data_IF_873301212230
#
_entry.id   IF_873301212230
#
_cell.length_a   1.000
_cell.length_b   1.000
_cell.length_c   1.000
_cell.angle_alpha   90.00
_cell.angle_beta   90.00
_cell.angle_gamma   90.00
#
_symmetry.space_group_name_H-M   'P 1'
#
loop_
_entity.id
_entity.type
_entity.pdbx_description
1 polymer ?
#
# COMPACT_ATOMS: atom_id res chain seq x y z
N UNK A 1 20.52 3.75 25.46
CA UNK A 1 20.41 2.44 24.75
C UNK A 1 19.50 2.16 24.13
N UNK A 2 19.45 3.06 22.72
CA UNK A 2 18.40 3.07 22.02
C UNK A 2 17.68 1.79 21.56
N UNK A 3 16.76 1.76 22.00
CA UNK A 3 16.07 0.66 21.25
C UNK A 3 15.79 1.10 19.65
N UNK A 4 16.51 0.66 19.20
CA UNK A 4 16.04 0.56 17.78
C UNK A 4 14.32 0.02 17.62
N UNK A 5 13.73 0.73 16.71
CA UNK A 5 12.72 0.51 16.47
C UNK A 5 12.48 -0.46 15.22
N UNK A 6 13.49 -1.92 15.59
CA UNK A 6 13.39 -3.35 14.84
C UNK A 6 11.40 -3.79 15.28
N UNK A 7 10.87 -3.48 14.68
CA UNK A 7 9.53 -3.96 14.66
C UNK A 7 9.10 -5.24 13.79
N UNK A 8 10.13 -5.75 12.89
CA UNK A 8 9.76 -6.72 11.72
C UNK A 8 10.80 -7.43 11.67
N UNK A 9 10.37 -8.74 12.25
CA UNK A 9 11.40 -9.99 12.34
C UNK A 9 12.08 -10.37 10.83
N UNK A 10 10.93 -9.73 9.89
CA UNK A 10 11.32 -10.47 8.20
C UNK A 10 12.09 -9.90 7.69
N UNK A 11 12.55 -8.84 7.64
CA UNK A 11 14.03 -8.33 7.57
C UNK A 11 15.28 -8.59 8.06
N UNK A 12 15.20 -8.19 9.33
CA UNK A 12 16.21 -7.90 10.50
C UNK A 12 16.61 -9.56 10.79
N UNK A 13 15.96 -10.72 10.56
CA UNK A 13 16.57 -11.83 10.91
C UNK A 13 15.52 -12.94 10.24
N UNK A 14 14.83 -13.32 9.56
CA UNK A 14 14.10 -14.40 8.39
C UNK A 14 14.97 -13.92 7.13
N UNK A 15 15.44 -12.87 6.49
CA UNK A 15 15.83 -12.88 5.16
C UNK A 15 17.74 -12.82 5.47
N UNK A 16 18.21 -12.32 6.62
CA UNK A 16 19.51 -12.59 6.79
C UNK A 16 19.93 -13.88 7.13
N UNK A 17 19.27 -14.87 7.72
CA UNK A 17 19.16 -16.05 8.48
C UNK A 17 19.23 -16.79 6.28
N UNK A 18 18.03 -16.28 6.07
CA UNK A 18 17.69 -17.25 4.61
C UNK A 18 18.96 -16.82 4.28
N UNK A 19 19.86 -15.47 4.29
CA UNK A 19 20.91 -15.10 2.96
C UNK A 19 22.12 -16.37 2.95
N UNK A 20 22.49 -16.38 4.20
CA UNK A 20 23.15 -17.49 5.10
C UNK A 20 23.46 -18.86 4.69
N UNK A 21 22.08 -19.01 4.14
CA UNK A 21 21.70 -20.44 3.25
C UNK A 21 21.46 -20.84 2.43
N UNK A 22 21.13 -19.57 1.23
CA UNK A 22 20.95 -19.17 -0.10
C UNK A 22 21.43 -18.46 -0.95
N UNK A 23 22.32 -18.73 -1.53
CA UNK A 23 23.20 -17.64 -2.61
C UNK A 23 21.82 -16.71 -3.36
N UNK A 24 21.12 -17.29 -3.67
CA UNK A 24 19.96 -16.64 -4.55
C UNK A 24 19.58 -15.08 -3.62
N UNK A 25 18.88 -15.27 -2.16
CA UNK A 25 18.51 -14.86 -1.44
C UNK A 25 19.59 -13.31 -1.36
N UNK A 26 20.80 -14.06 -0.83
CA UNK A 26 22.44 -13.40 -0.79
C UNK A 26 22.46 -12.22 -1.73
N UNK A 27 21.64 -12.46 -2.89
CA UNK A 27 22.00 -11.72 -4.71
C UNK A 27 21.16 -10.94 -4.67
N UNK A 28 19.84 -11.10 -4.29
CA UNK A 28 18.71 -10.38 -4.62
C UNK A 28 18.81 -8.93 -3.04
N UNK A 29 19.69 -9.45 -2.16
CA UNK A 29 19.27 -8.66 -1.01
C UNK A 29 20.86 -7.31 -1.57
N UNK A 30 21.77 -8.28 -2.20
CA UNK A 30 22.87 -6.95 -2.51
C UNK A 30 22.68 -6.24 -4.15
N UNK A 31 21.29 -6.74 -4.66
CA UNK A 31 20.86 -5.82 -5.53
C UNK A 31 19.83 -4.96 -5.37
N UNK A 32 18.74 -4.83 -4.17
CA UNK A 32 18.31 -4.22 -3.65
C UNK A 32 19.11 -3.01 -3.03
N UNK A 33 19.93 -3.30 -1.85
CA UNK A 33 20.81 -2.31 -1.58
C UNK A 33 21.91 -1.48 -2.56
N UNK A 34 21.88 -1.78 -3.43
CA UNK A 34 22.85 -1.38 -4.84
C UNK A 34 21.55 -0.35 -5.58
N UNK A 35 20.42 -0.78 -5.62
CA UNK A 35 19.33 -0.10 -6.54
C UNK A 35 18.82 1.14 -5.55
N UNK A 36 18.57 0.93 -3.98
CA UNK A 36 18.75 1.69 -3.40
C UNK A 36 19.54 2.99 -3.36
N UNK A 37 21.31 3.03 -3.33
CA UNK A 37 22.53 3.55 -3.46
C UNK A 37 21.72 4.26 -4.86
N UNK A 38 21.59 3.59 -5.65
CA UNK A 38 21.33 4.40 -6.84
C UNK A 38 20.68 5.44 -7.08
N UNK A 39 18.84 5.16 -6.42
CA UNK A 39 17.40 5.92 -5.99
C UNK A 39 18.12 7.03 -4.93
N UNK A 40 19.30 7.25 -4.22
CA UNK A 40 19.28 8.30 -3.29
C UNK A 40 20.03 9.72 -4.72
N UNK A 41 20.90 9.33 -5.65
CA UNK A 41 20.98 9.65 -6.61
C UNK A 41 20.16 10.66 -8.16
N UNK A 42 18.82 10.04 -8.04
CA UNK A 42 18.30 9.70 -9.16
C UNK A 42 16.41 9.50 -8.68
N UNK A 43 15.83 10.47 -8.64
CA UNK A 43 14.75 10.38 -9.26
C UNK A 43 13.42 10.06 -10.37
N UNK A 44 14.24 9.66 -11.32
CA UNK A 44 13.84 8.79 -12.56
C UNK A 44 13.71 7.53 -12.09
N UNK A 45 12.39 6.87 -12.65
CA UNK A 45 12.26 5.13 -13.14
C UNK A 45 13.65 4.55 -13.77
N UNK A 46 14.17 3.67 -13.31
CA UNK A 46 15.51 3.41 -13.85
C UNK A 46 15.58 2.04 -14.91
N UNK A 47 14.36 1.50 -14.99
CA UNK A 47 14.18 0.10 -15.59
C UNK A 47 13.82 0.58 -17.03
N UNK A 48 13.63 1.79 -17.85
CA UNK A 48 13.49 2.08 -19.12
C UNK A 48 14.75 3.23 -19.35
N UNK A 49 15.45 3.83 -18.36
CA UNK A 49 16.34 4.64 -18.92
C UNK A 49 17.66 4.17 -18.05
N UNK A 50 18.04 2.71 -18.71
CA UNK A 50 19.27 2.05 -17.64
C UNK A 50 20.65 2.89 -17.61
N UNK A 51 20.53 4.62 -18.44
CA UNK A 51 22.13 4.96 -18.46
C UNK A 51 21.57 6.31 -17.83
N UNK A 52 22.24 5.84 -16.14
CA UNK A 52 22.12 7.26 -15.27
C UNK A 52 23.45 8.12 -15.77
N UNK A 53 22.89 9.50 -15.44
CA UNK A 53 23.75 10.68 -16.21
C UNK A 53 25.19 10.45 -15.38
N UNK A 54 25.28 10.01 -14.00
CA UNK A 54 26.03 10.03 -13.36
C UNK A 54 26.81 8.52 -13.09
N UNK A 55 28.00 8.64 -13.12
CA UNK A 55 28.99 7.23 -13.12
C UNK A 55 28.87 6.97 -12.02
N UNK A 56 28.79 7.19 -10.62
CA UNK A 56 28.69 6.26 -9.26
C UNK A 56 27.11 5.67 -9.58
N UNK A 57 26.35 6.56 -9.52
CA UNK A 57 24.86 6.11 -10.01
C UNK A 57 24.68 5.04 -11.13
N UNK A 58 25.16 4.88 -12.41
CA UNK A 58 25.40 4.07 -13.21
C UNK A 58 26.13 3.03 -12.74
N UNK A 59 27.18 2.98 -12.14
CA UNK A 59 28.02 1.72 -11.55
C UNK A 59 27.27 0.82 -10.42
N UNK A 60 26.55 1.83 -9.88
CA UNK A 60 25.06 0.93 -8.68
C UNK A 60 24.20 0.26 -9.31
N UNK A 61 23.73 1.03 -10.58
CA UNK A 61 22.99 0.49 -11.27
C UNK A 61 23.01 -1.17 -11.76
N UNK A 62 24.12 -0.71 -12.63
CA UNK A 62 25.00 -1.88 -13.30
C UNK A 62 24.98 -2.71 -12.00
N UNK A 63 25.46 -2.75 -11.20
CA UNK A 63 25.55 -3.50 -10.03
C UNK A 63 24.58 -4.20 -9.75
N UNK A 64 23.32 -3.70 -9.63
CA UNK A 64 22.14 -3.86 -9.03
C UNK A 64 21.09 -4.58 -9.83
N UNK A 65 21.25 -4.53 -11.48
CA UNK A 65 20.82 -5.31 -12.29
C UNK A 65 21.60 -6.37 -12.77
N UNK A 66 22.77 -6.88 -12.21
CA UNK A 66 24.08 -7.74 -12.73
C UNK A 66 23.17 -9.10 -11.13
N UNK A 67 23.44 -8.61 -10.20
CA UNK A 67 23.26 -9.30 -9.05
C UNK A 67 21.55 -9.69 -8.92
N UNK A 68 20.82 -8.40 -9.68
CA UNK A 68 19.72 -9.41 -10.02
C UNK A 68 19.23 -10.10 -10.52
N UNK A 69 19.97 -10.21 -12.02
CA UNK A 69 20.21 -11.34 -13.07
C UNK A 69 20.53 -12.89 -12.25
N UNK A 70 21.70 -12.31 -11.61
CA UNK A 70 22.24 -13.95 -10.98
C UNK A 70 21.60 -14.51 -9.75
N UNK A 71 20.89 -13.61 -8.86
CA UNK A 71 19.15 -13.77 -8.16
C UNK A 71 18.55 -14.69 -8.80
N UNK A 72 17.92 -14.31 -9.51
CA UNK A 72 17.27 -14.74 -10.71
C UNK A 72 17.67 -16.39 -11.32
N UNK A 73 19.04 -16.58 -11.91
CA UNK A 73 18.99 -17.40 -12.46
C UNK A 73 19.62 -18.62 -11.36
N UNK A 74 19.84 -18.28 -10.12
CA UNK A 74 20.13 -18.99 -9.25
C UNK A 74 19.26 -19.70 -8.63
N UNK A 75 18.30 -18.64 -8.56
CA UNK A 75 16.94 -19.63 -7.85
C UNK A 75 16.38 -20.27 -8.33
N UNK A 76 15.83 -20.04 -9.79
CA UNK A 76 15.71 -21.33 -11.05
C UNK A 76 16.29 -22.23 -11.08
N UNK A 77 17.55 -22.28 -10.59
CA UNK A 77 18.21 -23.72 -10.61
C UNK A 77 17.65 -24.45 -8.90
N UNK A 78 18.27 -23.35 -8.19
CA UNK A 78 17.31 -23.92 -6.74
C UNK A 78 15.90 -25.13 -6.58
N UNK A 79 14.86 -24.08 -7.47
CA UNK A 79 13.90 -24.71 -7.73
C UNK A 79 13.68 -25.99 -8.71
N UNK A 80 14.43 -26.04 -9.91
CA UNK A 80 14.19 -26.89 -10.82
C UNK A 80 14.98 -28.33 -9.69
N UNK A 81 16.05 -27.86 -8.95
CA UNK A 81 16.79 -29.11 -8.39
C UNK A 81 15.87 -29.60 -7.16
N UNK A 82 14.97 -28.57 -6.47
CA UNK A 82 14.14 -28.84 -5.32
C UNK A 82 12.71 -29.41 -5.46
N UNK A 83 12.20 -30.44 -4.33
CA UNK A 83 11.17 -30.92 -4.45
C UNK A 83 10.20 -29.52 -3.78
N UNK A 84 9.21 -29.15 -5.00
CA UNK A 84 7.90 -28.74 -4.53
C UNK A 84 7.33 -28.22 -3.17
N UNK A 85 6.54 -29.73 -2.85
CA UNK A 85 6.03 -30.09 -1.48
C UNK A 85 6.97 -30.00 -0.18
N UNK A 86 8.35 -29.51 -0.28
CA UNK A 86 9.20 -29.44 0.47
C UNK A 86 8.75 -27.93 1.43
N UNK A 87 8.59 -27.78 2.90
CA UNK A 87 8.39 -26.39 3.50
C UNK A 87 9.26 -25.07 3.60
N UNK A 88 10.99 -25.68 3.47
CA UNK A 88 12.21 -25.20 3.11
C UNK A 88 12.18 -24.13 1.97
N UNK A 89 11.97 -25.63 1.13
CA UNK A 89 11.53 -24.23 -0.60
C UNK A 89 10.52 -23.39 -0.77
N UNK A 90 9.07 -23.61 -0.32
CA UNK A 90 8.07 -22.39 0.02
C UNK A 90 8.79 -21.53 0.70
N UNK A 91 9.30 -21.55 2.10
CA UNK A 91 9.65 -20.48 2.62
C UNK A 91 10.59 -19.97 1.95
N UNK A 92 11.55 -20.39 1.31
CA UNK A 92 12.76 -19.86 0.04
C UNK A 92 11.87 -18.53 -0.72
N UNK A 93 10.84 -19.37 -1.49
CA UNK A 93 9.57 -19.17 -2.28
C UNK A 93 9.53 -17.84 -1.68
N UNK A 94 8.54 -17.86 -0.48
CA UNK A 94 8.20 -16.52 -0.41
C UNK A 94 9.22 -15.58 -0.22
N UNK A 95 10.28 -15.95 0.67
CA UNK A 95 11.06 -14.79 1.33
C UNK A 95 11.86 -13.91 -0.63
N UNK A 96 12.21 -14.74 -1.07
CA UNK A 96 12.85 -14.72 -2.59
C UNK A 96 11.61 -13.43 -3.82
N UNK A 97 10.47 -14.00 -3.51
CA UNK A 97 9.37 -13.56 -3.97
C UNK A 97 9.15 -11.69 -3.37
N UNK A 98 9.37 -11.93 -2.10
CA UNK A 98 8.89 -10.51 -1.67
C UNK A 98 10.44 -9.78 -1.90
N UNK A 99 11.82 -10.11 -1.83
CA UNK A 99 12.57 -9.44 -2.60
C UNK A 99 12.93 -9.04 -3.63
N UNK A 100 11.96 -10.14 -4.83
CA UNK A 100 11.88 -9.33 -6.05
C UNK A 100 10.77 -8.44 -6.54
N UNK A 101 9.97 -8.40 -5.57
CA UNK A 101 8.90 -7.71 -5.75
C UNK A 101 9.54 -6.33 -5.05
N UNK A 102 10.19 -6.17 -4.02
CA UNK A 102 10.94 -4.58 -3.66
C UNK A 102 11.63 -4.32 -4.46
N UNK A 103 12.64 -5.04 -5.12
CA UNK A 103 13.60 -4.89 -6.13
C UNK A 103 12.63 -3.99 -7.65
N UNK A 104 11.59 -5.07 -7.81
CA UNK A 104 11.05 -4.33 -9.16
C UNK A 104 10.32 -2.83 -8.53
N UNK A 105 9.64 -2.72 -7.28
CA UNK A 105 9.07 -1.47 -6.97
C UNK A 105 10.14 -0.70 -6.94
N UNK A 106 11.24 -0.55 -6.16
CA UNK A 106 12.41 0.14 -6.01
C UNK A 106 12.98 0.56 -7.90
N UNK A 107 12.88 -0.36 -8.88
CA UNK A 107 13.14 -0.03 -10.29
C UNK A 107 12.33 0.54 -10.98
N UNK A 108 10.93 0.94 -10.58
CA UNK A 108 10.19 1.64 -10.54
C UNK A 108 9.12 0.70 -11.86
N UNK A 109 9.64 -0.25 -12.26
CA UNK A 109 8.33 -1.55 -12.56
C UNK A 109 7.35 -1.85 -12.04
N UNK A 110 6.38 -1.42 -11.68
CA UNK A 110 4.89 -1.44 -11.30
C UNK A 110 4.38 -2.49 -11.73
N UNK A 111 4.36 -2.42 -13.21
CA UNK A 111 3.94 -3.75 -13.39
C UNK A 111 3.80 -5.23 -12.92
N UNK A 112 5.68 -5.35 -13.28
CA UNK A 112 6.33 -6.88 -12.42
C UNK A 112 6.25 -6.94 -11.33
N UNK A 113 6.37 -6.24 -10.50
CA UNK A 113 6.14 -5.71 -8.79
C UNK A 113 4.56 -6.55 -8.67
N UNK A 114 3.53 -6.10 -9.37
CA UNK A 114 1.83 -6.54 -9.31
C UNK A 114 2.03 -8.24 -9.56
N UNK A 115 2.58 -8.36 -10.79
CA UNK A 115 2.45 -9.78 -11.35
C UNK A 115 2.95 -10.28 -10.56
N UNK A 116 4.31 -10.11 -10.34
CA UNK A 116 5.33 -10.81 -8.91
C UNK A 116 4.10 -10.88 -7.62
N UNK A 117 3.58 -10.21 -7.25
CA UNK A 117 2.60 -10.28 -5.98
C UNK A 117 1.55 -10.93 -6.19
N UNK A 118 0.99 -11.33 -7.41
CA UNK A 118 -0.33 -11.54 -7.33
C UNK A 118 0.28 -13.03 -7.87
N UNK A 119 1.28 -13.50 -8.48
CA UNK A 119 1.93 -14.53 -8.10
C UNK A 119 2.33 -15.09 -6.81
N UNK A 120 2.97 -14.63 -6.07
CA UNK A 120 3.13 -14.71 -5.26
C UNK A 120 1.59 -15.61 -4.19
N UNK A 121 0.88 -14.19 -4.32
CA UNK A 121 -0.21 -14.70 -3.70
C UNK A 121 -1.18 -15.91 -3.87
N UNK A 122 -1.12 -15.98 -5.27
CA UNK A 122 -1.48 -17.14 -5.78
C UNK A 122 -1.77 -18.84 -5.26
N UNK A 123 0.07 -18.76 -6.09
CA UNK A 123 0.84 -19.77 -5.42
C UNK A 123 0.86 -20.32 -3.73
N UNK A 124 0.98 -19.37 -3.10
CA UNK A 124 0.69 -19.14 -1.87
C UNK A 124 -0.69 -19.97 -0.95
N UNK A 125 -1.50 -19.15 -2.00
CA UNK A 125 -3.18 -19.14 -1.47
C UNK A 125 -3.54 -20.35 -0.25
N UNK A 126 -3.02 -21.11 -0.83
CA UNK A 126 -3.74 -22.35 0.52
C UNK A 126 -2.95 -22.39 1.41
N UNK A 127 -1.91 -21.95 1.56
CA UNK A 127 -0.50 -21.80 2.72
C UNK A 127 -0.63 -20.56 3.47
N UNK A 128 -1.00 -19.27 2.55
CA UNK A 128 -1.34 -17.91 3.19
C UNK A 128 -2.62 -17.74 3.76
N UNK A 129 -2.36 -16.89 4.79
CA UNK A 129 -3.49 -16.74 6.12
C UNK A 129 -3.93 -17.98 6.34
N UNK A 130 -3.79 -18.36 7.51
CA UNK A 130 -4.59 -19.38 8.66
C UNK A 130 -3.97 -18.15 9.74
N UNK A 131 -5.33 -17.30 10.23
CA UNK A 131 -5.31 -16.74 11.49
C UNK A 131 -7.02 -17.59 12.17
N UNK A 132 -6.17 -17.81 13.32
CA UNK A 132 -7.55 -18.70 14.17
C UNK A 132 -8.84 -18.78 13.94
N UNK A 133 -9.28 -19.98 13.70
CA UNK A 133 -10.23 -20.77 14.08
C UNK A 133 -11.02 -20.06 15.77
N UNK A 134 -12.09 -19.82 16.23
CA UNK A 134 -12.90 -20.02 17.18
C UNK A 134 -12.76 -20.36 17.64
N UNK A 135 -12.37 -22.00 17.80
CA UNK A 135 -12.08 -22.87 18.99
C UNK A 135 -10.56 -23.00 19.10
N UNK A 136 -10.25 -21.93 19.96
CA UNK A 136 -8.66 -22.17 20.77
C UNK A 136 -7.52 -22.67 20.19
N UNK A 137 -7.53 -23.22 18.82
CA UNK A 137 -6.08 -23.62 17.97
C UNK A 137 -5.28 -22.98 16.98
N UNK A 138 -4.53 -22.63 17.38
CA UNK A 138 -3.79 -21.85 16.43
C UNK A 138 -3.36 -22.39 15.33
N UNK A 139 -3.84 -22.09 14.10
CA UNK A 139 -3.48 -22.70 12.52
C UNK A 139 -2.68 -22.20 12.38
N UNK A 140 -1.18 -22.30 12.63
CA UNK A 140 0.03 -21.63 12.23
C UNK A 140 -0.14 -21.96 10.10
N UNK A 141 0.62 -20.67 10.25
CA UNK A 141 0.59 -21.04 8.48
C UNK A 141 1.69 -22.07 8.27
N UNK A 142 1.07 -22.77 7.04
CA UNK A 142 1.76 -24.48 6.87
C UNK A 142 3.57 -23.64 6.02
N UNK A 143 3.74 -22.48 5.95
CA UNK A 143 4.79 -22.05 5.36
C UNK A 143 5.76 -21.72 7.01
N UNK A 144 5.21 -21.59 7.88
CA UNK A 144 5.90 -21.73 8.62
C UNK A 144 6.43 -22.68 9.11
N UNK A 145 7.62 -22.62 9.50
CA UNK A 145 8.60 -24.28 9.86
C UNK A 145 8.82 -24.43 11.08
N UNK A 146 9.68 -25.09 11.95
CA UNK A 146 9.73 -25.11 13.13
C UNK A 146 10.40 -24.35 14.11
N UNK A 147 11.19 -22.96 13.35
CA UNK A 147 11.75 -22.10 13.38
C UNK A 147 11.15 -20.41 13.21
N UNK A 148 11.11 -19.89 13.93
CA UNK A 148 11.24 -18.82 13.72
C UNK A 148 10.28 -18.08 12.74
N UNK A 149 8.83 -17.70 13.09
CA UNK A 149 7.87 -17.57 12.22
C UNK A 149 6.79 -16.41 12.06
N UNK A 150 7.63 -15.57 12.66
CA UNK A 150 6.75 -14.00 12.70
C UNK A 150 7.04 -13.19 11.61
N UNK A 151 8.28 -13.35 11.62
CA UNK A 151 8.95 -13.04 10.05
C UNK A 151 8.22 -13.81 8.90
N UNK A 152 8.04 -14.77 8.94
CA UNK A 152 7.49 -15.56 7.51
C UNK A 152 6.04 -14.86 7.72
N UNK A 153 5.15 -14.90 8.13
CA UNK A 153 3.85 -14.32 8.49
C UNK A 153 3.92 -12.92 8.19
N UNK A 154 4.43 -11.80 8.56
CA UNK A 154 5.30 -10.82 8.20
C UNK A 154 5.52 -10.75 6.35
N UNK A 155 5.64 -11.45 6.30
CA UNK A 155 6.30 -12.15 4.73
C UNK A 155 5.23 -11.90 3.77
N UNK A 156 3.83 -13.01 4.45
CA UNK A 156 2.30 -12.75 3.83
C UNK A 156 1.75 -11.99 3.86
N UNK A 157 2.19 -10.91 5.00
CA UNK A 157 0.97 -9.70 5.08
C UNK A 157 1.64 -8.69 4.27
N UNK A 158 2.85 -8.68 3.78
CA UNK A 158 3.86 -8.07 3.45
C UNK A 158 3.09 -8.07 1.51
N UNK A 159 3.10 -9.21 0.94
CA UNK A 159 2.19 -9.48 -0.41
C UNK A 159 0.95 -8.48 -0.27
N UNK A 160 0.26 -8.67 0.53
CA UNK A 160 -1.19 -8.57 0.70
C UNK A 160 -1.03 -7.03 0.94
N UNK A 161 -0.17 -6.39 1.44
CA UNK A 161 -0.11 -5.21 1.25
C UNK A 161 0.74 -4.22 -0.13
N UNK A 162 1.48 -4.86 -0.49
CA UNK A 162 2.02 -4.56 -1.88
C UNK A 162 1.08 -4.73 -2.73
N UNK A 163 0.13 -5.66 -2.68
CA UNK A 163 -0.97 -6.12 -4.05
C UNK A 163 -1.86 -4.50 -3.95
N UNK A 164 -2.05 -4.34 -2.79
CA UNK A 164 -3.04 -2.92 -2.59
C UNK A 164 -2.44 -1.50 -3.00
N UNK A 165 -0.84 -1.86 -2.70
CA UNK A 165 -0.17 -0.62 -3.35
C UNK A 165 -0.34 -0.51 -4.64
N UNK A 166 0.03 -1.86 -5.67
CA UNK A 166 0.50 -1.91 -6.40
C UNK A 166 -0.59 -2.21 -7.79
N UNK A 167 -2.06 -2.62 -7.03
CA UNK A 167 -3.29 -2.72 -7.70
C UNK A 167 -3.87 -1.37 -8.01
N UNK A 168 -5.21 -2.37 -8.67
CA UNK A 168 -6.39 -1.29 -8.68
C UNK A 168 -7.04 -0.77 -7.53
N UNK A 169 -6.84 -1.66 -6.59
CA UNK A 169 -7.15 -1.71 -5.27
C UNK A 169 -8.16 -0.60 -4.55
N UNK A 170 -7.08 0.53 -5.26
CA UNK A 170 -7.60 2.06 -5.17
C UNK A 170 -7.71 2.58 -6.48
N UNK A 171 -9.11 3.83 -6.08
CA UNK A 171 -9.52 4.71 -7.47
C UNK A 171 -8.95 4.88 -8.38
N UNK A 172 -7.78 5.22 -8.47
CA UNK A 172 -7.10 6.17 -9.66
C UNK A 172 -5.79 5.54 -9.81
N UNK A 173 -5.52 4.18 -10.29
CA UNK A 173 -4.07 3.62 -10.06
C UNK A 173 -3.45 3.82 -11.79
N UNK A 174 -3.59 4.44 -12.71
CA UNK A 174 -3.26 4.19 -13.77
C UNK A 174 -2.01 3.14 -14.74
N UNK A 175 -1.01 2.99 -13.49
CA UNK A 175 -0.07 1.88 -13.92
C UNK A 175 -0.53 0.38 -13.23
N UNK A 176 -1.88 0.45 -12.64
CA UNK A 176 -2.27 -0.91 -11.90
C UNK A 176 -2.59 -1.80 -13.38
N UNK A 177 -2.42 -3.07 -13.26
CA UNK A 177 -3.31 -4.53 -13.13
C UNK A 177 -3.68 -4.91 -12.48
N UNK A 178 -4.96 -5.57 -13.08
CA UNK A 178 -5.84 -5.60 -11.86
C UNK A 178 -5.27 -7.05 -11.28
N UNK A 179 -4.03 -7.33 -11.29
CA UNK A 179 -3.63 -9.13 -10.96
C UNK A 179 -3.49 -9.38 -9.43
N UNK A 180 -2.66 -8.45 -9.12
CA UNK A 180 -2.92 -8.12 -7.40
C UNK A 180 -4.02 -8.07 -7.09
N UNK A 181 -5.23 -7.11 -7.28
CA UNK A 181 -6.71 -6.82 -6.87
C UNK A 181 -7.20 -7.80 -7.19
N UNK A 182 -7.13 -8.82 -7.85
CA UNK A 182 -8.10 -10.51 -8.45
C UNK A 182 -7.14 -11.80 -7.61
N UNK A 183 -6.26 -11.25 -7.10
CA UNK A 183 -5.17 -12.55 -6.33
C UNK A 183 -5.66 -12.34 -4.76
N UNK A 184 -6.11 -10.74 -4.98
CA UNK A 184 -6.50 -10.77 -2.88
C UNK A 184 -8.02 -11.13 -3.16
N UNK A 185 -8.81 -10.92 -4.44
CA UNK A 185 -10.17 -11.54 -4.49
C UNK A 185 -10.34 -12.90 -4.14
N UNK A 186 -9.38 -13.56 -4.69
CA UNK A 186 -9.38 -15.38 -4.14
C UNK A 186 -9.14 -15.58 -3.12
N UNK A 187 -8.52 -14.70 -2.26
CA UNK A 187 -8.60 -15.25 -0.58
C UNK A 187 -9.75 -14.96 0.25
N UNK A 188 -10.19 -16.50 0.70
CA UNK A 188 -11.21 -16.78 1.06
C UNK A 188 -12.33 -15.52 1.86
N UNK A 189 -12.98 -15.67 2.19
CA UNK A 189 -14.22 -14.55 2.34
C UNK A 189 -14.68 -14.75 3.83
N UNK A 190 -14.89 -16.19 3.99
CA UNK A 190 -15.95 -16.58 5.11
C UNK A 190 -14.92 -16.16 6.66
N UNK A 191 -13.38 -15.87 6.31
CA UNK A 191 -12.57 -16.10 7.64
C UNK A 191 -11.59 -14.94 7.50
N UNK A 192 -12.72 -13.60 7.43
CA UNK A 192 -11.41 -12.45 7.55
C UNK A 192 -11.22 -12.13 8.81
N UNK A 193 -10.10 -12.83 9.53
CA UNK A 193 -9.96 -12.47 10.85
C UNK A 193 -9.49 -11.16 10.80
N UNK A 194 -10.19 -10.32 11.40
CA UNK A 194 -9.91 -8.45 12.28
C UNK A 194 -9.64 -8.95 13.60
N UNK A 195 -7.95 -8.48 13.81
CA UNK A 195 -7.52 -8.51 15.35
C UNK A 195 -8.01 -7.69 16.24
N UNK A 196 -7.78 -8.21 17.48
CA UNK A 196 -8.23 -7.20 18.66
C UNK A 196 -7.45 -6.52 19.06
N UNK A 197 -7.22 -5.16 19.56
CA UNK A 197 -5.80 -4.50 19.84
C UNK A 197 -4.95 -5.59 21.04
N UNK A 198 -3.53 -5.50 20.85
CA UNK A 198 -3.01 -6.62 22.24
C UNK A 198 -3.54 -5.67 23.47
N UNK A 199 -3.36 -6.15 24.58
CA UNK A 199 -3.04 -6.10 25.80
C UNK A 199 -2.48 -4.60 25.77
N UNK A 200 -2.64 -3.95 27.16
CA UNK A 200 -2.36 -2.77 27.44
C UNK A 200 -0.63 -2.43 27.58
N UNK A 201 -0.02 -3.70 28.27
CA UNK A 201 1.15 -3.74 28.68
C UNK A 201 2.01 -4.25 27.74
N UNK A 202 1.37 -4.92 26.27
CA UNK A 202 2.49 -5.39 24.74
C UNK A 202 3.07 -4.51 24.74
N UNK A 203 4.47 -5.11 23.98
CA UNK A 203 5.72 -4.28 23.61
C UNK A 203 5.05 -4.05 22.14
N UNK A 204 5.44 -2.76 21.91
CA UNK A 204 5.77 -2.22 20.52
C UNK A 204 5.97 -2.47 19.17
N UNK A 205 6.74 -4.16 19.14
CA UNK A 205 6.55 -4.89 18.17
C UNK A 205 5.34 -5.56 18.13
N UNK A 206 5.03 -6.28 19.84
CA UNK A 206 3.25 -6.89 19.33
C UNK A 206 2.21 -5.81 18.76
N UNK A 207 2.49 -4.32 19.16
CA UNK A 207 1.38 -3.75 18.45
C UNK A 207 1.39 -3.54 16.95
N UNK A 208 2.96 -3.50 16.60
CA UNK A 208 2.87 -3.49 15.31
C UNK A 208 2.31 -4.53 13.93
N UNK A 209 2.89 -6.09 14.64
CA UNK A 209 2.70 -7.20 14.19
C UNK A 209 1.26 -7.09 14.20
N UNK A 210 0.10 -7.17 15.22
CA UNK A 210 -1.44 -7.07 15.30
C UNK A 210 -1.90 -6.42 14.41
N UNK A 211 -1.27 -4.95 14.40
CA UNK A 211 -1.70 -4.29 13.55
C UNK A 211 -1.63 -4.06 11.95
N UNK A 212 -0.63 -5.02 11.37
CA UNK A 212 0.04 -5.57 10.20
C UNK A 212 -0.98 -6.47 9.76
N UNK A 213 -1.92 -7.28 10.95
CA UNK A 213 -2.95 -7.93 10.39
C UNK A 213 -4.32 -7.60 10.18
N UNK A 214 -4.06 -6.39 11.25
CA UNK A 214 -5.31 -5.46 10.80
C UNK A 214 -5.86 -4.84 9.50
N UNK A 215 -4.22 -4.51 9.43
CA UNK A 215 -4.30 -3.59 7.83
C UNK A 215 -4.34 -4.57 6.91
N UNK A 216 -4.09 -5.37 6.62
CA UNK A 216 -4.30 -6.67 5.57
C UNK A 216 -5.88 -7.29 5.56
N UNK A 217 -6.23 -7.34 6.68
CA UNK A 217 -7.68 -7.21 6.44
C UNK A 217 -8.54 -6.21 6.15
N UNK A 218 -8.77 -4.84 6.48
CA UNK A 218 -8.93 -3.88 5.92
C UNK A 218 -8.69 -3.55 4.52
N UNK A 219 -7.83 -3.79 3.99
CA UNK A 219 -7.26 -3.70 2.47
C UNK A 219 -7.49 -5.02 1.50
N UNK A 220 -8.12 -6.31 2.51
CA UNK A 220 -8.72 -7.46 1.47
C UNK A 220 -10.19 -6.64 1.23
N UNK A 221 -10.81 -6.49 3.10
CA UNK A 221 -12.10 -6.19 2.56
C UNK A 221 -12.59 -5.02 1.69
N UNK A 222 -11.95 -3.88 1.54
CA UNK A 222 -12.03 -2.80 0.70
C UNK A 222 -11.39 -3.28 -0.30
N UNK A 223 -10.92 -4.02 -0.98
CA UNK A 223 -10.67 -4.55 -2.45
C UNK A 223 -12.45 -5.15 -2.72
N UNK A 224 -12.57 -6.03 -2.07
CA UNK A 224 -13.83 -6.55 -2.54
C UNK A 224 -15.29 -5.91 -2.42
N UNK A 225 -15.03 -5.13 -1.41
CA UNK A 225 -16.62 -3.87 -1.59
C UNK A 225 -15.76 -2.83 -3.26
N UNK A 226 -15.23 -2.46 -3.35
CA UNK A 226 -14.41 -2.22 -4.95
C UNK A 226 -14.76 -2.65 -5.86
N UNK A 227 -14.68 -4.13 -5.95
CA UNK A 227 -14.86 -5.23 -6.65
C UNK A 227 -16.16 -4.94 -7.25
N UNK A 228 -17.30 -5.02 -5.76
CA UNK A 228 -18.25 -5.39 -6.39
C UNK A 228 -19.09 -4.53 -6.98
N UNK A 229 -18.63 -2.86 -6.44
CA UNK A 229 -19.11 -1.54 -6.86
C UNK A 229 -18.76 -1.25 -8.81
N UNK A 230 -16.87 -1.76 -9.20
CA UNK A 230 -17.03 -1.63 -10.13
C UNK A 230 -17.93 -2.73 -11.40
N UNK A 231 -18.66 -3.97 -10.78
CA UNK A 231 -19.10 -4.74 -11.17
C UNK A 231 -20.55 -4.61 -11.55
N UNK A 232 -20.77 -2.76 -10.92
CA UNK A 232 -22.42 -2.38 -10.44
C UNK A 232 -23.02 -3.66 -9.76
N UNK A 233 -22.58 -4.87 -8.87
CA UNK A 233 -23.21 -5.22 -7.64
C UNK A 233 -23.09 -4.57 -6.44
N UNK A 234 -24.87 -4.63 -6.19
CA UNK A 234 -25.33 -4.05 -4.95
C UNK A 234 -24.07 -4.51 -3.67
N UNK A 235 -23.96 -3.61 -2.83
CA UNK A 235 -23.49 -4.43 -1.97
C UNK A 235 -24.12 -4.92 -0.51
N UNK A 236 -25.42 -4.26 -0.66
CA UNK A 236 -26.35 -4.53 0.13
C UNK A 236 -26.94 -6.34 -0.14
N UNK A 237 -26.76 -7.04 -1.17
CA UNK A 237 -26.86 -7.97 -1.87
C UNK A 237 -25.87 -9.06 -0.77
N UNK A 238 -24.62 -8.20 -0.47
CA UNK A 238 -24.17 -9.26 0.14
C UNK A 238 -23.71 -9.23 1.96
N UNK A 239 -24.76 -9.66 2.86
CA UNK A 239 -24.79 -10.14 4.31
C UNK A 239 -23.74 -10.27 4.97
N UNK A 240 -22.64 -10.83 4.15
CA UNK A 240 -20.97 -11.01 4.71
C UNK A 240 -20.19 -10.16 4.58
N UNK A 241 -20.75 -9.48 3.90
CA UNK A 241 -19.60 -7.26 3.51
C UNK A 241 -20.08 -6.54 4.55
N UNK A 242 -21.12 -6.91 4.81
CA UNK A 242 -21.59 -5.86 5.80
C UNK A 242 -21.39 -6.05 7.74
N UNK A 243 -21.85 -7.66 7.66
CA UNK A 243 -21.08 -7.77 8.52
C UNK A 243 -19.59 -7.78 8.67
N UNK A 244 -18.81 -8.13 8.01
CA UNK A 244 -17.30 -7.80 7.91
C UNK A 244 -16.93 -6.41 8.83
N UNK A 245 -17.58 -5.20 8.16
CA UNK A 245 -17.80 -3.69 7.95
C UNK A 245 -17.87 -3.54 9.19
N UNK A 246 -19.28 -4.45 10.11
CA UNK A 246 -19.20 -3.91 11.27
C UNK A 246 -18.06 -4.62 12.60
N UNK A 247 -17.23 -5.75 12.10
CA UNK A 247 -16.38 -6.07 12.81
C UNK A 247 -15.33 -5.21 12.77
N UNK A 248 -14.82 -4.27 11.63
CA UNK A 248 -13.88 -3.94 11.61
C UNK A 248 -13.98 -2.86 12.03
N UNK A 249 -15.03 -1.47 11.87
CA UNK A 249 -15.32 -1.04 12.72
C UNK A 249 -15.42 -1.01 14.33
N UNK A 250 -15.86 -2.25 14.83
CA UNK A 250 -15.84 -1.97 16.22
C UNK A 250 -14.37 -2.78 16.61
N UNK A 251 -13.34 -3.56 15.89
CA UNK A 251 -12.30 -3.54 16.42
C UNK A 251 -11.38 -2.35 15.76
N UNK A 252 -11.76 -1.42 15.32
CA UNK A 252 -10.77 -0.14 14.87
C UNK A 252 -11.38 0.85 16.02
N UNK A 253 -12.18 0.98 16.85
CA UNK A 253 -12.11 1.74 17.58
C UNK A 253 -11.84 0.98 18.60
N UNK A 254 -11.75 -0.25 19.16
CA UNK A 254 -10.86 -0.57 20.03
C UNK A 254 -9.62 -0.12 19.91
N UNK A 255 -8.91 -0.39 18.27
CA UNK A 255 -7.60 -0.04 18.38
C UNK A 255 -7.70 1.78 18.80
N UNK A 256 -8.23 2.46 18.18
CA UNK A 256 -7.83 3.80 18.61
C UNK A 256 -8.38 4.08 19.77
N UNK A 257 -8.99 3.56 21.10
CA UNK A 257 -8.94 3.13 22.44
C UNK A 257 -7.36 2.84 23.08
N UNK A 258 -6.97 1.45 22.74
CA UNK A 258 -5.54 1.29 22.86
C UNK A 258 -4.72 2.39 22.79
N UNK A 259 -4.26 2.48 21.48
CA UNK A 259 -3.20 3.78 21.08
C UNK A 259 -3.67 5.26 21.97
N UNK A 260 -4.85 5.78 22.33
CA UNK A 260 -4.85 6.95 23.22
C UNK A 260 -4.41 6.04 24.44
N UNK A 261 -4.64 4.97 25.12
CA UNK A 261 -4.24 4.46 26.19
C UNK A 261 -2.55 4.58 26.25
N UNK A 262 -1.94 4.24 25.46
CA UNK A 262 -0.90 4.41 24.95
C UNK A 262 0.16 5.51 25.32
N UNK A 263 -0.46 6.87 23.97
CA UNK A 263 -0.30 7.71 23.89
C UNK A 263 -0.30 9.07 25.59
N UNK A 264 -1.07 8.44 26.39
CA UNK A 264 -1.09 8.48 27.96
C UNK A 264 -0.12 8.22 28.72
N UNK A 265 1.03 7.23 28.06
CA UNK A 265 2.04 6.21 28.80
C UNK A 265 3.54 7.22 29.10
N UNK A 266 4.51 7.32 29.51
CA UNK A 266 5.64 7.91 29.68
C UNK A 266 6.32 6.72 28.81
N UNK A 267 6.24 7.19 27.16
CA UNK A 267 7.70 6.12 26.49
C UNK A 267 8.69 7.48 25.61
N UNK A 268 9.43 6.68 25.32
CA UNK A 268 10.48 7.43 24.48
C UNK A 268 9.59 8.37 23.03
N UNK A 269 10.41 9.11 23.03
CA UNK A 269 9.69 10.36 22.26
C UNK A 269 9.89 9.35 20.99
N UNK A 270 10.46 8.69 20.28
CA UNK A 270 10.55 7.77 19.31
C UNK A 270 8.87 6.70 19.44
N UNK A 271 8.91 6.23 20.13
CA UNK A 271 7.98 5.61 20.44
C UNK A 271 7.04 6.08 20.87
N UNK A 272 6.35 7.32 21.47
CA UNK A 272 5.15 8.01 21.06
C UNK A 272 5.09 8.35 19.19
N UNK A 273 5.82 9.10 18.73
CA UNK A 273 5.48 9.02 17.56
C UNK A 273 5.17 7.95 16.74
N UNK A 274 5.09 7.04 16.70
CA UNK A 274 5.33 5.34 16.10
C UNK A 274 3.24 5.30 17.05
N UNK A 275 3.20 5.39 18.13
CA UNK A 275 1.58 5.40 18.26
C UNK A 275 0.85 6.45 17.93
N UNK A 276 1.28 7.70 17.70
CA UNK A 276 0.48 8.85 17.62
C UNK A 276 0.41 8.79 16.00
N UNK A 277 1.49 8.38 14.89
CA UNK A 277 0.72 8.28 13.64
C UNK A 277 0.25 6.78 12.88
N UNK A 278 0.51 5.27 14.52
CA UNK A 278 -0.98 4.39 13.91
C UNK A 278 -1.96 4.93 14.33
N UNK A 279 -2.29 5.83 15.60
CA UNK A 279 -3.40 6.06 15.95
C UNK A 279 -4.12 6.87 14.79
N UNK A 280 -3.35 8.27 14.11
CA UNK A 280 -3.78 8.69 13.08
C UNK A 280 -3.97 8.06 11.76
N UNK A 281 -3.56 6.79 11.41
CA UNK A 281 -3.91 6.07 10.46
C UNK A 281 -4.96 4.83 10.31
N UNK A 282 -5.12 4.14 11.76
CA UNK A 282 -6.43 3.59 12.56
C UNK A 282 -7.78 5.05 12.28
N UNK A 283 -7.70 5.95 12.87
CA UNK A 283 -9.04 6.89 12.52
C UNK A 283 -9.07 7.11 11.13
N UNK A 284 -8.00 7.04 9.95
CA UNK A 284 -8.16 7.56 8.44
C UNK A 284 -8.88 5.97 8.36
N UNK A 285 -8.15 4.95 8.55
CA UNK A 285 -9.22 3.65 8.30
C UNK A 285 -10.63 3.59 8.67
N UNK A 286 -10.86 4.40 10.05
CA UNK A 286 -12.50 4.00 10.17
C UNK A 286 -13.61 4.98 9.44
N UNK A 287 -12.72 5.93 9.05
CA UNK A 287 -13.55 7.28 8.30
C UNK A 287 -13.71 6.28 7.00
N UNK A 288 -12.89 5.60 6.42
CA UNK A 288 -13.06 4.98 4.79
C UNK A 288 -13.47 3.94 4.96
N UNK A 289 -13.47 2.92 5.73
CA UNK A 289 -14.25 1.79 5.82
C UNK A 289 -15.94 2.22 6.09
N UNK A 290 -16.03 3.31 7.33
CA UNK A 290 -17.56 3.56 7.46
C UNK A 290 -17.99 4.18 6.02
N UNK A 291 -17.36 5.40 5.08
CA UNK A 291 -17.70 5.62 4.07
C UNK A 291 -17.78 4.78 2.49
N UNK A 292 -17.07 3.81 2.80
CA UNK A 292 -17.00 2.72 2.03
C UNK A 292 -18.18 1.87 1.09
N UNK A 293 -19.24 1.86 1.98
CA UNK A 293 -20.46 0.84 1.63
C UNK A 293 -21.09 2.38 1.38
N UNK A 294 -21.27 3.37 1.54
CA UNK A 294 -22.47 4.61 1.14
C UNK A 294 -22.32 4.82 -0.39
N UNK A 295 -23.62 4.42 -1.25
CA UNK A 295 -23.27 4.66 -2.83
C UNK A 295 -23.62 6.45 -2.64
N UNK A 296 -24.20 7.10 -1.66
CA UNK A 296 -24.36 8.24 -2.00
C UNK A 296 -23.28 9.45 -2.18
N UNK A 297 -22.05 8.86 -1.48
CA UNK A 297 -20.90 9.40 -0.79
C UNK A 297 -21.37 10.35 0.22
N UNK A 298 -22.47 10.99 0.33
CA UNK A 298 -22.79 11.78 1.43
C UNK A 298 -22.25 11.55 2.66
N UNK A 299 -21.65 10.76 3.29
CA UNK A 299 -21.25 10.26 4.53
C UNK A 299 -20.03 10.15 4.53
N UNK A 300 -18.97 10.64 3.25
CA UNK A 300 -17.97 10.89 3.04
C UNK A 300 -17.57 12.89 3.12
N UNK A 301 -18.57 13.47 3.46
CA UNK A 301 -19.41 14.95 3.49
C UNK A 301 -19.24 15.42 4.76
N UNK A 302 -20.35 14.40 5.31
CA UNK A 302 -20.67 14.02 6.53
C UNK A 302 -19.25 14.22 7.51
N UNK A 303 -18.34 13.36 7.46
CA UNK A 303 -16.97 13.30 7.88
C UNK A 303 -15.89 14.09 7.83
N UNK A 304 -16.29 15.32 6.71
CA UNK A 304 -15.27 16.26 6.76
C UNK A 304 -14.91 16.75 7.65
N UNK A 305 -15.14 17.05 8.95
CA UNK A 305 -14.67 17.54 9.76
C UNK A 305 -13.20 16.98 10.49
N UNK A 306 -13.52 15.54 10.37
CA UNK A 306 -12.73 14.62 10.86
C UNK A 306 -11.61 14.53 10.32
N UNK A 307 -12.35 14.77 8.74
CA UNK A 307 -10.91 14.88 8.13
C UNK A 307 -10.51 15.64 8.13
N UNK A 308 -10.31 17.17 8.50
CA UNK A 308 -9.74 18.12 8.51
C UNK A 308 -8.99 18.05 10.10
N UNK A 309 -9.47 17.75 11.32
CA UNK A 309 -8.93 17.21 12.27
C UNK A 309 -7.81 16.47 12.04
N UNK A 310 -7.61 15.13 11.09
CA UNK A 310 -6.28 14.62 10.92
C UNK A 310 -5.49 15.19 9.95
N UNK A 311 -5.75 16.31 8.96
CA UNK A 311 -4.66 16.79 8.15
C UNK A 311 -3.78 17.31 8.34
N UNK A 312 -4.04 18.36 9.74
CA UNK A 312 -2.89 19.20 10.50
C UNK A 312 -2.10 17.91 11.12
N UNK A 313 -2.67 17.00 11.45
CA UNK A 313 -1.33 15.96 12.23
C UNK A 313 -0.71 15.56 11.37
N UNK A 314 -1.00 14.68 10.26
CA UNK A 314 -0.58 14.19 8.99
C UNK A 314 0.32 15.02 8.70
N UNK A 315 0.00 16.25 8.13
CA UNK A 315 1.25 16.49 7.74
C UNK A 315 1.93 17.16 8.26
N UNK A 316 2.00 17.15 9.66
CA UNK A 316 3.25 17.36 10.81
C UNK A 316 4.04 16.07 10.71
N UNK A 317 3.53 15.44 10.81
CA UNK A 317 4.13 13.92 10.60
C UNK A 317 5.35 13.72 9.74
N UNK A 318 4.38 14.02 8.02
CA UNK A 318 5.23 14.51 7.00
C UNK A 318 6.06 15.05 7.25
N UNK A 319 6.33 15.73 7.31
CA UNK A 319 7.12 17.39 7.21
C UNK A 319 8.29 16.71 8.05
N UNK A 320 7.88 15.85 9.22
CA UNK A 320 8.97 15.39 10.12
C UNK A 320 10.30 14.11 9.72
N UNK A 321 9.08 13.86 9.05
CA UNK A 321 9.73 12.43 7.85
C UNK A 321 10.26 13.11 6.85
N UNK A 322 9.93 13.56 6.10
CA UNK A 322 11.04 14.49 4.84
C UNK A 322 12.26 15.46 5.46
N UNK A 323 12.00 15.94 6.92
CA UNK A 323 13.41 16.35 7.07
C UNK A 323 14.52 15.59 7.55
N UNK A 324 13.34 14.28 7.76
CA UNK A 324 14.91 13.32 8.81
C UNK A 324 15.16 12.67 7.46
N UNK A 325 14.66 12.14 6.15
CA UNK A 325 15.71 11.65 5.06
C UNK A 325 16.75 12.35 4.56
N UNK A 326 16.51 14.25 4.86
CA UNK A 326 17.82 14.98 4.29
C UNK A 326 18.78 14.87 4.91
N UNK A 327 18.80 14.28 6.35
CA UNK A 327 20.01 13.75 7.02
C UNK A 327 20.85 12.69 6.35
N UNK A 328 22.37 12.44 6.54
CA UNK A 328 23.11 11.24 5.95
C UNK A 328 22.79 10.02 5.87
N UNK A 329 22.37 9.96 7.52
CA UNK A 329 22.13 8.75 7.97
C UNK A 329 20.64 8.40 8.19
N UNK A 330 19.93 9.46 7.77
CA UNK A 330 18.32 8.85 7.79
C UNK A 330 17.81 8.55 6.37
N UNK A 331 18.58 8.20 5.43
CA UNK A 331 18.07 7.61 4.52
C UNK A 331 17.74 6.17 3.98
N UNK A 332 18.08 5.46 5.60
CA UNK A 332 17.81 4.25 6.26
C UNK A 332 16.30 4.02 6.75
N UNK A 333 15.43 4.77 5.76
CA UNK A 333 13.45 5.18 6.32
C UNK A 333 13.52 3.37 6.73
N UNK A 334 13.08 2.30 7.78
CA UNK A 334 12.50 1.27 7.81
C UNK A 334 11.78 0.79 6.45
N UNK A 335 11.93 -0.19 5.75
CA UNK A 335 11.74 -0.42 4.38
C UNK A 335 9.78 -0.30 5.02
N UNK A 336 9.02 -1.52 5.64
CA UNK A 336 8.14 -1.22 6.68
C UNK A 336 7.60 0.55 6.81
N UNK A 337 8.68 1.66 7.32
CA UNK A 337 7.87 2.89 7.52
C UNK A 337 7.92 3.47 6.07
N UNK A 338 8.42 2.80 4.67
CA UNK A 338 8.45 3.44 3.71
C UNK A 338 6.95 2.95 3.12
N UNK A 339 6.99 1.49 3.25
CA UNK A 339 5.70 0.58 3.06
C UNK A 339 4.10 1.33 3.28
N UNK A 340 4.30 1.63 4.75
CA UNK A 340 3.30 2.26 5.43
C UNK A 340 2.60 3.92 5.05
N UNK A 341 3.65 4.32 4.70
CA UNK A 341 3.43 6.31 3.70
C UNK A 341 2.93 5.82 2.72
N UNK A 342 3.45 4.33 1.95
CA UNK A 342 2.56 4.37 0.67
C UNK A 342 1.08 3.84 0.65
N UNK A 343 0.68 3.10 1.53
CA UNK A 343 -0.97 2.83 2.07
C UNK A 343 -1.09 4.32 2.65
N UNK A 344 -0.46 5.39 3.36
CA UNK A 344 -1.15 6.76 3.67
C UNK A 344 -1.85 7.04 2.13
N UNK A 345 -0.35 7.44 1.29
CA UNK A 345 -0.47 7.79 0.25
C UNK A 345 -1.91 7.73 -0.97
N UNK A 346 -1.73 6.84 -0.43
CA UNK A 346 -3.00 5.70 -1.53
C UNK A 346 -4.67 6.24 -0.63
N UNK A 347 -4.91 6.04 0.65
CA UNK A 347 -6.00 6.60 1.33
C UNK A 347 -5.72 7.76 0.98
N UNK A 348 -5.36 8.58 1.23
CA UNK A 348 -4.92 10.44 0.82
C UNK A 348 -5.06 10.25 -0.42
N UNK A 349 -5.22 9.49 -1.57
CA UNK A 349 -6.10 9.71 -2.75
C UNK A 349 -7.40 9.52 -2.93
N UNK A 350 -7.59 7.68 -2.12
CA UNK A 350 -8.77 7.74 -1.88
C UNK A 350 -10.03 9.11 -1.27
N UNK A 351 -9.67 9.27 -0.33
CA UNK A 351 -10.57 10.51 0.92
C UNK A 351 -10.56 11.19 -0.16
N UNK A 352 -10.00 12.11 -1.10
CA UNK A 352 -9.40 13.06 -1.95
C UNK A 352 -10.14 13.18 -2.74
N UNK A 353 -10.62 11.56 -3.41
CA UNK A 353 -11.29 11.77 -4.97
C UNK A 353 -13.11 11.47 -4.38
N UNK A 354 -13.16 10.66 -2.99
CA UNK A 354 -14.43 10.97 -2.83
C UNK A 354 -14.98 11.94 -2.00
N UNK A 355 -14.48 12.72 -1.30
CA UNK A 355 -15.07 13.73 -0.20
C UNK A 355 -15.40 14.93 -1.40
N UNK A 356 -16.47 15.56 -0.85
CA UNK A 356 -16.79 17.01 -1.54
C UNK A 356 -16.42 18.16 -1.34
N UNK A 357 -15.89 18.22 0.05
CA UNK A 357 -15.23 19.31 0.99
C UNK A 357 -14.09 20.19 0.03
N UNK A 358 -14.25 20.77 -0.34
CA UNK A 358 -13.25 21.41 -1.23
C UNK A 358 -11.88 21.44 -0.53
N UNK A 359 -11.56 22.05 0.62
CA UNK A 359 -10.67 22.26 1.52
C UNK A 359 -9.87 20.99 1.86
N UNK A 360 -10.96 20.21 2.40
CA UNK A 360 -9.97 18.85 2.74
C UNK A 360 -9.81 18.28 1.34
N UNK A 361 -10.18 17.99 0.24
CA UNK A 361 -10.11 16.89 -0.79
C UNK A 361 -8.68 17.79 -0.91
N UNK A 362 -8.49 19.08 -1.19
CA UNK A 362 -7.48 19.85 -1.95
C UNK A 362 -6.29 19.41 -0.74
N UNK A 363 -6.20 20.01 0.48
CA UNK A 363 -4.95 19.36 1.79
C UNK A 363 -4.76 17.83 1.26
N UNK A 364 -5.47 16.83 0.96
CA UNK A 364 -5.14 15.92 0.99
C UNK A 364 -4.54 15.12 0.07
N UNK A 365 -4.73 15.87 -1.01
CA UNK A 365 -3.82 15.59 -2.43
C UNK A 365 -2.69 16.09 -2.63
N UNK A 366 -2.85 17.92 -2.10
CA UNK A 366 -1.44 18.00 -1.64
C UNK A 366 -0.58 17.43 -0.60
N UNK A 367 -1.12 17.39 0.36
CA UNK A 367 -0.22 15.93 1.07
C UNK A 367 0.30 15.04 0.00
N UNK A 368 -1.04 14.40 -0.29
CA UNK A 368 0.17 13.05 -1.46
C UNK A 368 0.72 13.64 -2.20
N UNK A 369 0.72 14.43 -3.15
CA UNK A 369 2.08 15.50 -3.34
C UNK A 369 3.42 15.70 -3.08
N UNK A 370 3.29 16.42 -1.87
CA UNK A 370 4.44 16.35 -0.68
C UNK A 370 5.12 14.94 -0.51
N UNK A 371 4.25 14.07 -0.54
CA UNK A 371 4.95 12.15 0.27
C UNK A 371 5.83 11.65 -0.94
N UNK A 372 5.00 11.95 -2.69
CA UNK A 372 5.78 11.88 -3.64
C UNK A 372 7.16 12.14 -3.57
N UNK A 373 7.85 12.91 -2.72
CA UNK A 373 9.65 13.53 -2.31
C UNK A 373 10.03 12.48 -1.29
N UNK A 374 9.08 11.48 -0.74
CA UNK A 374 9.96 10.56 -0.40
C UNK A 374 10.67 9.37 -1.10
N UNK A 375 11.78 9.26 -1.07
CA UNK A 375 12.45 8.44 -2.59
C UNK A 375 11.96 7.06 -3.35
N UNK A 376 11.21 6.49 -1.96
CA UNK A 376 11.00 5.41 -2.40
C UNK A 376 9.09 5.22 -3.16
N UNK A 377 8.67 6.57 -2.74
CA UNK A 377 6.96 6.32 -3.06
C UNK A 377 7.03 6.93 -4.31
N UNK A 378 7.69 7.27 -5.34
CA UNK A 378 7.65 8.18 -6.45
C UNK A 378 7.62 6.90 -7.88
N UNK A 379 7.52 6.25 -7.32
CA UNK A 379 6.38 5.08 -8.18
C UNK A 379 5.01 4.85 -8.14
N UNK A 380 4.12 5.81 -7.27
CA UNK A 380 3.23 6.11 -7.02
C UNK A 380 3.00 7.30 -7.97
N UNK A 381 3.25 7.84 -8.37
CA UNK A 381 3.36 9.49 -9.07
C UNK A 381 2.13 9.96 -9.78
N UNK A 382 1.88 8.61 -10.30
CA UNK A 382 0.92 8.57 -11.85
C UNK A 382 -0.59 8.37 -10.79
N UNK A 383 -0.75 7.42 -9.81
CA UNK A 383 -1.87 7.71 -8.61
C UNK A 383 -2.11 8.95 -8.63
N UNK A 384 -1.05 9.83 -7.92
CA UNK A 384 -1.33 11.49 -7.39
C UNK A 384 -1.74 12.42 -8.75
N UNK A 385 -0.83 12.38 -9.80
CA UNK A 385 -1.63 13.00 -11.05
C UNK A 385 -3.15 12.70 -11.49
N UNK A 386 -3.47 11.42 -11.64
CA UNK A 386 -4.36 10.80 -12.02
C UNK A 386 -5.92 11.23 -11.02
N UNK A 387 -5.43 11.21 -9.77
CA UNK A 387 -6.19 12.05 -8.58
C UNK A 387 -6.52 13.52 -9.09
N UNK A 388 -5.63 13.89 -8.69
CA UNK A 388 -5.92 15.29 -9.62
C UNK A 388 -6.21 15.84 -10.66
N UNK A 389 -6.05 15.08 -11.69
CA UNK A 389 -7.27 15.44 -13.06
C UNK A 389 -8.20 15.14 -12.82
N UNK A 390 -8.87 14.15 -12.03
CA UNK A 390 -9.90 13.39 -11.52
C UNK A 390 -10.81 14.58 -11.22
N UNK A 391 -9.89 15.14 -9.64
CA UNK A 391 -10.40 15.80 -9.12
C UNK A 391 -10.95 17.13 -9.35
N UNK A 392 -10.00 17.88 -10.97
CA UNK A 392 -10.37 19.26 -11.56
C UNK A 392 -11.27 18.98 -11.93
N UNK A 393 -11.21 17.42 -12.61
CA UNK A 393 -12.86 17.39 -13.93
C UNK A 393 -13.95 17.80 -12.98
N UNK A 394 -13.92 16.86 -11.87
CA UNK A 394 -15.39 17.64 -10.80
C UNK A 394 -15.40 18.57 -10.21
N UNK A 395 -14.20 19.60 -9.76
CA UNK A 395 -14.50 20.83 -9.43
C UNK A 395 -14.67 22.20 -10.47
N UNK A 396 -14.42 21.95 -11.90
CA UNK A 396 -15.23 22.13 -12.91
C UNK A 396 -16.42 22.88 -12.69
N UNK A 397 -17.07 21.79 -11.91
CA UNK A 397 -18.89 21.54 -12.30
C UNK A 397 -19.56 22.18 -10.92
N UNK A 398 -18.10 22.54 -9.83
CA UNK A 398 -18.77 23.19 -8.63
C UNK A 398 -20.05 24.67 -8.76
N UNK A 399 -20.99 24.18 -8.14
CA UNK A 399 -21.96 25.16 -8.11
C UNK A 399 -21.46 26.25 -7.11
N UNK A 400 -22.81 27.46 -7.85
CA UNK A 400 -22.61 28.78 -6.65
C UNK A 400 -22.30 28.63 -5.53
N UNK A 401 -23.41 27.37 -4.54
CA UNK A 401 -23.30 26.96 -3.27
C UNK A 401 -22.01 26.28 -2.97
N UNK A 402 -21.13 26.24 -3.41
CA UNK A 402 -19.90 25.62 -3.06
C UNK A 402 -20.04 23.91 -2.93
N UNK A 403 -20.84 23.64 -3.83
CA UNK A 403 -20.88 21.97 -3.31
C UNK A 403 -21.02 21.60 -5.36
N UNK A 404 -20.38 20.18 -5.55
CA UNK A 404 -20.23 19.17 -6.35
C UNK A 404 -21.59 18.62 -6.10
N UNK A 405 -22.76 19.09 -7.67
CA UNK A 405 -23.73 18.26 -7.71
C UNK A 405 -23.41 16.83 -7.97
N UNK A 406 -24.61 16.15 -7.60
CA UNK A 406 -24.45 14.60 -7.68
C UNK A 406 -24.25 13.67 -9.27
N UNK A 407 -24.99 14.90 -9.78
CA UNK A 407 -24.98 14.57 -11.75
C UNK A 407 -23.68 15.17 -12.58
N UNK A 408 -22.82 15.99 -11.75
CA UNK A 408 -21.28 15.97 -11.92
C UNK A 408 -20.64 15.00 -11.27
N UNK A 409 -20.77 14.17 -10.81
CA UNK A 409 -19.56 13.24 -10.30
C UNK A 409 -19.57 12.15 -11.30
N UNK A 410 -18.32 12.00 -11.34
CA UNK A 410 -18.11 10.62 -12.70
C UNK A 410 -17.12 9.68 -11.49
N UNK A 411 -17.52 8.07 -12.20
CA UNK A 411 -16.57 7.04 -12.07
C UNK A 411 -15.81 6.87 -12.66
N UNK A 412 -14.56 6.43 -12.38
CA UNK A 412 -13.71 5.90 -12.93
C UNK A 412 -14.01 4.82 -14.24
N UNK A 413 -14.10 4.81 -15.47
CA UNK A 413 -13.79 3.53 -16.92
C UNK A 413 -12.08 3.35 -16.63
N UNK A 414 -11.02 3.86 -17.32
CA UNK A 414 -10.19 3.59 -17.61
C UNK A 414 -9.12 5.09 -17.35
N UNK A 415 -8.10 4.77 -16.54
CA UNK A 415 -7.08 5.41 -16.31
C UNK A 415 -5.34 4.66 -17.51
N UNK A 416 -4.90 5.78 -18.00
CA UNK A 416 -3.72 4.98 -18.70
C UNK A 416 -3.02 6.24 -18.35
N UNK A 417 -2.05 5.71 -17.96
CA UNK A 417 -0.39 6.05 -18.05
C UNK A 417 0.67 5.76 -18.90
N UNK A 418 1.25 6.79 -20.21
CA UNK A 418 2.07 6.88 -20.90
C UNK A 418 3.41 7.12 -20.22
N UNK A 419 4.14 6.31 -19.53
CA UNK A 419 5.47 6.26 -19.74
C UNK A 419 6.03 7.28 -20.18
N UNK A 420 5.87 6.77 -21.44
CA UNK A 420 7.34 7.81 -22.35
C UNK A 420 6.95 9.22 -22.71
N UNK A 421 6.11 9.63 -22.44
CA UNK A 421 5.48 11.30 -22.41
C UNK A 421 5.17 11.37 -21.32
N UNK A 422 5.06 11.03 -20.33
CA UNK A 422 4.70 11.22 -18.60
C UNK A 422 3.03 11.76 -18.57
N UNK A 423 2.29 11.27 -19.45
CA UNK A 423 1.00 11.58 -19.68
C UNK A 423 -0.01 10.51 -19.00
N UNK A 424 -0.88 11.29 -18.12
CA UNK A 424 -1.90 10.30 -17.61
C UNK A 424 -3.58 10.83 -18.48
N UNK A 425 -3.79 9.61 -19.03
CA UNK A 425 -5.31 9.87 -19.90
C UNK A 425 -6.32 9.17 -18.69
N UNK A 426 -7.56 10.20 -18.72
CA UNK A 426 -8.71 9.59 -18.04
C UNK A 426 -9.45 9.32 -18.47
N UNK A 427 -10.55 8.39 -18.54
CA UNK A 427 -11.86 8.59 -19.29
C UNK A 427 -12.65 8.29 -18.15
N UNK A 428 -13.99 9.35 -17.62
CA UNK A 428 -14.65 9.45 -16.64
C UNK A 428 -15.83 8.88 -16.81
N UNK A 429 -16.98 8.34 -16.06
CA UNK A 429 -18.10 8.39 -17.15
C UNK A 429 -18.90 8.30 -15.72
N UNK A 430 -20.23 9.63 -16.19
CA UNK A 430 -20.85 10.17 -15.30
C UNK A 430 -21.97 9.63 -13.96
N UNK A 431 -21.98 9.54 -12.72
CA UNK A 431 -22.56 8.74 -11.89
C UNK A 431 -24.03 8.02 -12.32
N UNK A 432 -24.73 9.21 -12.63
CA UNK A 432 -25.99 9.46 -13.06
C UNK A 432 -26.26 9.58 -14.34
N UNK A 433 -27.18 9.13 -15.19
CA UNK A 433 -27.13 8.50 -16.50
C UNK A 433 -28.47 10.12 -17.06
N UNK A 434 -28.43 10.40 -18.10
CA UNK A 434 -28.76 11.71 -18.38
C UNK A 434 -30.45 11.19 -18.37
N UNK A 435 -31.06 12.55 -18.70
CA UNK A 435 -33.11 12.01 -19.40
C UNK A 435 -32.91 10.88 -20.57
N UNK A 436 -32.00 10.94 -21.43
CA UNK A 436 -31.52 10.06 -22.64
C UNK A 436 -31.57 8.62 -22.10
N UNK A 437 -31.33 8.26 -20.60
CA UNK A 437 -30.99 6.72 -20.14
C UNK A 437 -30.05 6.67 -20.22
N UNK A 438 -28.64 7.29 -20.77
CA UNK A 438 -27.06 7.22 -21.03
C UNK A 438 -26.20 7.99 -20.03
N UNK A 439 -25.62 7.27 -19.69
CA UNK A 439 -23.95 7.83 -18.55
C UNK A 439 -23.13 8.71 -19.48
N UNK A 440 -23.08 9.80 -19.46
CA UNK A 440 -21.80 10.76 -20.14
C UNK A 440 -20.73 10.18 -20.15
N UNK A 441 -19.75 10.23 -20.47
CA UNK A 441 -17.95 10.02 -21.08
C UNK A 441 -17.43 11.41 -21.06
N UNK A 442 -16.36 11.70 -20.18
CA UNK A 442 -15.98 12.32 -20.38
C UNK A 442 -14.06 12.37 -20.52
N UNK A 443 -13.49 12.30 -21.36
CA UNK A 443 -12.05 12.37 -21.69
C UNK A 443 -11.23 13.32 -20.67
N UNK A 444 -10.20 13.25 -20.35
CA UNK A 444 -9.93 13.78 -19.75
C UNK A 444 -8.51 14.13 -19.72
N UNK A 445 -7.20 14.60 -20.05
CA UNK A 445 -5.50 14.41 -20.41
C UNK A 445 -5.10 15.86 -19.81
N UNK A 446 -4.05 14.97 -19.43
CA UNK A 446 -2.78 16.02 -18.97
C UNK A 446 -1.42 15.49 -19.51
N UNK A 447 -0.58 16.68 -20.18
CA UNK A 447 0.71 16.50 -20.51
C UNK A 447 1.59 17.64 -19.52
N UNK A 448 2.50 16.24 -18.98
CA UNK A 448 3.37 16.77 -17.83
C UNK A 448 4.89 17.35 -18.83
N UNK A 449 4.42 18.27 -18.98
CA UNK A 449 5.39 19.31 -19.75
C UNK A 449 6.27 19.64 -18.87
N UNK A 450 6.71 18.62 -17.92
CA UNK A 450 8.39 19.54 -17.26
C UNK A 450 9.14 17.99 -16.53
N UNK A 451 9.20 17.56 -17.41
CA UNK A 451 10.44 16.58 -17.20
C UNK A 451 11.52 17.73 -16.82
N UNK A 452 11.97 17.34 -15.43
CA UNK A 452 13.02 17.84 -14.95
C UNK A 452 13.28 18.98 -13.76
N UNK A 453 12.29 19.50 -13.47
CA UNK A 453 12.08 20.48 -11.99
C UNK A 453 10.86 20.30 -10.61
N UNK A 454 11.73 19.12 -10.34
CA UNK A 454 11.26 19.11 -8.69
C UNK A 454 11.82 18.45 -7.95
#
# INVERSE_FOLDING_TARGET
>A
MDQDLDMTDFWLRTVLRASHSDDSVTYAIIAIGALARTRMYSSRPLFRNPDPPNRDESTHYHTAVMYHNKAISTFRRYIDSSKPDDADVRRTILIITVLFVVFEIFHGNNRAADTLTSTGILLLRDKMLHTVSISGSASRSSLAGSIDDQGIVEAELFLTRCAAICSKAFYLAPYAHADGAKAMLMIPSTDLNVPSPPDGDASIKTFSFQFLNLLAAILIWHTRVRAHRQMDISVDSHPELLQQQRELLTQLRGWIEAYEAQLKRKHASNILHYFERQFLLTKLAYIIISCEIDPTAKLWDDMAPECAELTDKFRAHLNAELNDQLKPDGCLISLENTFSWGIFLTAATNLSAQCRDRSVRLAWIDMAKMAMNLSFLKHLRGNVIATTLFIKAEEEDRDETGVIPQSSRYDLDTAIWNEDLGQVCLRLIAKEAGHDGRRKTKEVLTVTLTLFDI
#
